data_IF_251783832396
#
_entry.id   IF_251783832396
#
_cell.length_a   1.000
_cell.length_b   1.000
_cell.length_c   1.000
_cell.angle_alpha   90.00
_cell.angle_beta   90.00
_cell.angle_gamma   90.00
#
_symmetry.space_group_name_H-M   'P 1'
#
loop_
_entity.id
_entity.type
_entity.pdbx_description
1 polymer ?
#
# COMPACT_ATOMS: atom_id res chain seq x y z
N UNK A 1 -12.77 -4.73 9.00
CA UNK A 1 -12.45 -4.65 7.69
C UNK A 1 -12.57 -3.05 7.51
N UNK A 2 -11.42 -2.39 6.74
CA UNK A 2 -11.73 -0.99 5.98
C UNK A 2 -11.69 -1.34 4.68
N UNK A 3 -12.20 -0.23 3.98
CA UNK A 3 -11.51 -0.59 2.45
C UNK A 3 -11.22 1.14 1.96
N UNK A 4 -10.02 0.82 1.77
CA UNK A 4 -9.66 2.40 1.25
C UNK A 4 -9.77 2.33 -0.59
N UNK A 5 -9.77 3.63 -1.14
CA UNK A 5 -9.68 3.62 -2.34
C UNK A 5 -9.60 5.19 -3.06
N UNK A 6 -8.87 5.54 -3.94
CA UNK A 6 -8.50 6.51 -4.67
C UNK A 6 -8.95 6.49 -5.82
N UNK A 7 -9.09 7.74 -6.55
CA UNK A 7 -9.69 7.43 -8.22
C UNK A 7 -8.25 7.72 -8.95
N UNK A 8 -7.96 6.99 -9.95
CA UNK A 8 -6.84 6.38 -10.67
C UNK A 8 -5.60 5.82 -9.98
N UNK A 9 -5.28 6.37 -8.86
CA UNK A 9 -3.70 5.82 -8.11
C UNK A 9 -3.76 6.16 -6.97
N UNK A 10 -3.03 5.22 -6.67
CA UNK A 10 -2.84 5.08 -4.91
C UNK A 10 -1.29 4.66 -4.64
N UNK A 11 -0.14 5.38 -3.95
CA UNK A 11 0.65 4.94 -3.45
C UNK A 11 0.90 5.10 -1.80
N UNK A 12 1.25 3.54 -1.68
CA UNK A 12 1.74 3.31 0.05
C UNK A 12 3.57 3.36 0.00
N UNK A 13 3.70 4.71 0.70
CA UNK A 13 5.24 4.28 0.39
C UNK A 13 5.69 4.30 2.14
N UNK A 14 6.69 3.33 1.90
CA UNK A 14 7.32 2.52 3.37
C UNK A 14 7.54 3.70 4.37
N UNK A 15 8.31 5.04 4.08
CA UNK A 15 8.77 6.04 4.89
C UNK A 15 7.58 6.44 5.66
N UNK A 16 5.92 7.20 4.95
CA UNK A 16 5.28 7.43 5.50
C UNK A 16 4.57 6.13 6.35
N UNK A 17 4.62 5.14 6.06
CA UNK A 17 4.11 4.19 6.89
C UNK A 17 5.15 4.00 8.20
N UNK A 18 6.35 3.87 8.14
CA UNK A 18 7.30 4.10 9.02
C UNK A 18 6.98 5.53 10.23
N UNK A 19 6.78 6.53 9.51
CA UNK A 19 6.80 8.09 10.23
C UNK A 19 5.17 7.68 11.20
N UNK A 20 4.20 7.33 10.70
CA UNK A 20 2.76 7.19 11.15
C UNK A 20 2.71 5.68 12.11
N UNK A 21 3.33 4.81 11.81
CA UNK A 21 3.47 3.93 12.64
C UNK A 21 4.73 4.35 14.14
N UNK A 22 5.16 4.55 13.37
CA UNK A 22 6.65 5.20 14.99
C UNK A 22 7.65 4.01 14.87
N UNK A 23 8.01 3.41 13.95
CA UNK A 23 8.60 2.40 14.05
C UNK A 23 9.55 1.53 12.81
N UNK A 24 10.25 0.77 12.65
CA UNK A 24 10.69 0.40 11.40
C UNK A 24 9.76 -0.46 10.63
N UNK A 25 9.69 -0.60 9.73
CA UNK A 25 8.43 -1.19 8.95
C UNK A 25 8.86 -1.73 7.56
N UNK A 26 8.68 -2.94 7.38
CA UNK A 26 9.39 -3.55 6.15
C UNK A 26 7.81 -4.09 4.90
N UNK A 27 7.85 -3.36 4.11
CA UNK A 27 6.51 -2.96 3.41
C UNK A 27 5.65 -4.17 2.81
N UNK A 28 6.73 -5.30 2.94
CA UNK A 28 6.13 -6.55 3.24
C UNK A 28 4.85 -6.95 4.15
N UNK A 29 4.91 -6.47 4.96
CA UNK A 29 4.60 -6.73 6.49
C UNK A 29 2.97 -6.38 5.85
N UNK A 30 2.48 -5.22 4.49
CA UNK A 30 1.31 -5.08 4.30
C UNK A 30 0.20 -6.59 4.37
N UNK A 31 0.96 -7.35 3.27
CA UNK A 31 0.18 -8.36 3.09
C UNK A 31 -0.01 -9.30 4.35
N UNK A 32 0.20 -9.33 5.20
CA UNK A 32 -0.24 -9.99 6.60
C UNK A 32 -1.65 -9.25 6.82
N UNK A 33 -2.15 -8.31 6.43
CA UNK A 33 -3.26 -7.50 6.73
C UNK A 33 -4.18 -7.29 5.95
N UNK A 34 -3.86 -7.16 4.59
CA UNK A 34 -4.51 -7.48 3.08
C UNK A 34 -5.75 -8.21 3.02
N UNK A 35 -6.78 -7.81 3.03
CA UNK A 35 -7.54 -8.87 2.94
C UNK A 35 -7.85 -9.09 1.35
N UNK A 36 -8.20 -7.82 0.90
CA UNK A 36 -8.33 -7.72 -1.16
C UNK A 36 -7.77 -6.49 -1.21
N UNK A 37 -6.70 -6.80 -2.48
CA UNK A 37 -6.45 -5.70 -3.75
C UNK A 37 -7.63 -5.81 -4.65
N UNK A 38 -7.94 -4.52 -5.07
CA UNK A 38 -8.06 -4.50 -7.01
C UNK A 38 -7.38 -3.26 -7.37
N UNK A 39 -7.65 -3.43 -9.12
CA UNK A 39 -6.73 -3.08 -9.51
C UNK A 39 -5.43 -3.34 -10.06
N UNK A 40 -4.80 -2.54 -10.89
CA UNK A 40 -3.22 -3.15 -11.03
C UNK A 40 -1.91 -2.87 -9.80
N UNK A 41 -1.40 -4.21 -9.53
CA UNK A 41 -0.50 -3.95 -8.44
C UNK A 41 0.60 -4.08 -8.70
N UNK A 42 1.77 -3.13 -8.59
CA UNK A 42 3.05 -2.78 -8.53
C UNK A 42 3.79 -2.61 -7.04
N UNK A 43 4.77 -3.16 -7.08
CA UNK A 43 5.31 -3.15 -5.69
C UNK A 43 6.69 -3.73 -6.06
N UNK A 44 7.67 -2.15 -5.40
CA UNK A 44 8.91 -2.55 -5.06
C UNK A 44 9.25 -2.35 -3.81
N UNK A 45 10.95 -2.42 -3.15
CA UNK A 45 11.24 -2.37 -1.81
C UNK A 45 10.34 -0.92 -1.05
N UNK A 46 10.37 0.12 -1.71
CA UNK A 46 10.06 1.16 -0.72
C UNK A 46 8.54 1.17 -1.53
N UNK A 47 7.86 1.06 -2.00
CA UNK A 47 6.49 1.64 -2.18
C UNK A 47 5.94 0.42 -3.15
N UNK A 48 4.39 0.32 -2.56
CA UNK A 48 2.88 0.00 -3.25
C UNK A 48 2.13 0.64 -3.69
N UNK A 49 2.24 0.43 -5.24
CA UNK A 49 1.57 1.39 -6.29
C UNK A 49 0.13 0.27 -7.04
N UNK A 50 -1.14 0.99 -6.46
CA UNK A 50 -2.47 0.95 -7.05
C UNK A 50 -2.53 1.99 -8.23
N UNK A 51 -3.26 0.88 -9.13
CA UNK A 51 -3.76 1.43 -10.34
C UNK A 51 -5.28 0.98 -10.50
N UNK A 52 -6.13 1.82 -11.08
CA UNK A 52 -7.23 1.45 -11.16
C UNK A 52 -7.72 2.53 -12.56
N UNK A 53 -8.55 1.85 -13.32
CA UNK A 53 -9.28 2.29 -14.88
C UNK A 53 -7.65 2.72 -15.57
N UNK A 54 -7.02 1.81 -16.02
CA UNK A 54 -6.11 1.96 -17.11
C UNK A 54 -7.06 2.00 -18.49
#
# INVERSE_FOLDING_TARGET
>A
MVRITNKGTMKVVRETVEEEVGREFDLQELHINIISLSGHVDEDDDVLTLTWNS
#
